data_IF_696329301623
#
_entry.id   IF_696329301623
#
_cell.length_a   1.000
_cell.length_b   1.000
_cell.length_c   1.000
_cell.angle_alpha   90.00
_cell.angle_beta   90.00
_cell.angle_gamma   90.00
#
_symmetry.space_group_name_H-M   'P 1'
#
loop_
_entity.id
_entity.type
_entity.pdbx_description
1 polymer ?
#
# COMPACT_ATOMS: atom_id res chain seq x y z
N UNK A 1 -6.12 -2.60 7.20
CA UNK A 1 -6.85 -2.08 7.04
C UNK A 1 -7.47 -1.66 5.57
N UNK A 2 -8.49 -2.11 5.03
CA UNK A 2 -8.55 -2.17 3.99
C UNK A 2 -9.26 -0.98 3.27
N UNK A 3 -9.41 -0.26 4.23
CA UNK A 3 -10.07 1.27 3.83
C UNK A 3 -9.08 2.42 3.33
N UNK A 4 -7.51 1.57 3.68
CA UNK A 4 -6.44 2.42 3.34
C UNK A 4 -6.44 3.31 2.49
N UNK A 5 -6.62 2.59 1.22
CA UNK A 5 -6.97 3.26 -0.01
C UNK A 5 -7.35 4.49 -0.31
N UNK A 6 -8.81 4.45 0.10
CA UNK A 6 -9.89 5.19 0.65
C UNK A 6 -9.88 6.53 0.94
N UNK A 7 -8.61 6.25 2.17
CA UNK A 7 -8.29 7.90 2.94
C UNK A 7 -6.88 8.28 2.34
N UNK A 8 -6.33 7.74 1.49
CA UNK A 8 -5.11 8.15 1.23
C UNK A 8 -5.04 7.84 -0.29
N UNK A 9 -5.44 6.78 -1.08
CA UNK A 9 -5.27 7.19 -2.49
C UNK A 9 -6.36 7.85 -3.21
N UNK A 10 -7.30 7.76 -3.01
CA UNK A 10 -8.62 8.62 -3.47
C UNK A 10 -8.39 10.05 -3.47
N UNK A 11 -8.03 10.63 -1.86
CA UNK A 11 -7.82 11.90 -1.86
C UNK A 11 -6.54 12.25 -2.77
N UNK A 12 -5.59 11.36 -3.39
CA UNK A 12 -4.27 12.13 -3.96
C UNK A 12 -4.99 11.98 -5.47
N UNK A 13 -5.31 10.95 -5.80
CA UNK A 13 -6.27 10.97 -7.35
C UNK A 13 -6.63 11.79 -7.33
N UNK A 14 -7.72 12.14 -6.79
CA UNK A 14 -9.07 12.90 -6.70
C UNK A 14 -8.07 14.54 -6.87
N UNK A 15 -6.73 14.72 -6.13
CA UNK A 15 -6.38 16.14 -6.28
C UNK A 15 -5.63 16.38 -7.47
N UNK A 16 -4.41 15.01 -7.45
CA UNK A 16 -4.22 15.04 -8.70
C UNK A 16 -4.72 15.25 -10.73
N UNK A 17 -5.90 14.90 -10.73
CA UNK A 17 -6.99 14.60 -11.56
C UNK A 17 -8.31 16.03 -11.34
N UNK A 18 -7.97 16.31 -10.40
CA UNK A 18 -9.62 17.38 -10.11
C UNK A 18 -10.89 16.28 -10.16
N UNK A 19 -11.03 14.83 -10.00
CA UNK A 19 -12.19 14.38 -9.90
C UNK A 19 -12.32 13.17 -8.73
N UNK A 20 -12.83 13.38 -8.02
CA UNK A 20 -13.18 12.82 -7.00
C UNK A 20 -13.80 11.47 -7.18
N UNK A 21 -14.84 11.51 -7.80
CA UNK A 21 -15.74 10.64 -8.12
C UNK A 21 -15.01 9.56 -9.13
N UNK A 22 -14.25 9.89 -10.19
CA UNK A 22 -13.46 9.04 -10.88
C UNK A 22 -12.35 8.13 -10.02
N UNK A 23 -11.68 9.09 -8.71
CA UNK A 23 -11.15 7.97 -7.91
C UNK A 23 -11.88 6.87 -7.44
N UNK A 24 -12.94 7.39 -7.01
CA UNK A 24 -13.56 6.36 -5.93
C UNK A 24 -14.18 5.15 -7.30
N UNK A 25 -14.77 5.80 -8.22
CA UNK A 25 -14.98 4.39 -9.56
C UNK A 25 -13.95 3.80 -9.79
N UNK A 26 -12.26 4.23 -9.99
CA UNK A 26 -11.49 3.73 -10.36
C UNK A 26 -10.79 2.81 -9.36
N UNK A 27 -10.85 2.87 -7.72
CA UNK A 27 -10.64 2.11 -6.97
C UNK A 27 -11.55 0.96 -6.50
N UNK A 28 -12.74 1.42 -6.99
CA UNK A 28 -13.79 -0.06 -6.76
C UNK A 28 -13.43 -1.02 -8.05
N UNK A 29 -12.93 -0.75 -9.18
CA UNK A 29 -12.48 -1.34 -10.61
C UNK A 29 -11.22 -2.12 -9.89
N UNK A 30 -10.50 -1.30 -9.15
CA UNK A 30 -9.25 -2.00 -8.39
C UNK A 30 -9.59 -3.02 -7.83
N UNK A 31 -10.53 -2.65 -6.50
CA UNK A 31 -10.78 -3.96 -5.59
C UNK A 31 -11.39 -5.02 -6.35
N UNK A 32 -12.24 -4.75 -7.30
CA UNK A 32 -12.66 -6.34 -8.12
C UNK A 32 -11.08 -7.02 -8.60
N UNK A 33 -10.30 -6.40 -9.58
CA UNK A 33 -9.20 -6.42 -9.94
C UNK A 33 -8.34 -7.31 -9.01
N UNK A 34 -8.01 -7.02 -7.36
CA UNK A 34 -7.44 -7.66 -6.78
C UNK A 34 -8.35 -9.03 -6.06
N UNK A 35 -9.39 -9.02 -6.05
CA UNK A 35 -10.13 -9.88 -5.90
C UNK A 35 -10.05 -11.00 -6.80
N UNK A 36 -10.04 -10.82 -8.22
CA UNK A 36 -9.66 -11.59 -9.46
C UNK A 36 -8.24 -12.14 -9.60
N UNK A 37 -7.17 -11.86 -9.33
CA UNK A 37 -5.58 -12.15 -8.66
C UNK A 37 -5.70 -13.10 -7.89
N UNK A 38 -6.27 -12.99 -6.73
CA UNK A 38 -6.05 -13.70 -5.37
C UNK A 38 -4.86 -13.39 -4.55
N UNK A 39 -6.01 -12.70 -3.27
CA UNK A 39 -5.13 -12.22 -2.13
C UNK A 39 -3.88 -13.40 -1.51
N UNK A 40 -3.81 -14.16 -2.21
CA UNK A 40 -2.99 -15.66 -1.72
C UNK A 40 -1.66 -15.50 -2.08
N UNK A 41 -1.70 -15.69 -3.40
CA UNK A 41 -1.17 -15.78 -4.29
C UNK A 41 -1.01 -14.93 -5.66
N UNK A 42 -0.74 -13.97 -5.88
CA UNK A 42 -0.88 -12.55 -6.87
C UNK A 42 -0.62 -13.59 -7.62
N UNK A 43 -2.13 -13.62 -8.48
CA UNK A 43 -1.01 -14.29 -10.21
C UNK A 43 -2.23 -13.01 -10.80
N UNK A 44 -0.76 -12.07 -11.26
CA UNK A 44 -1.50 -10.86 -12.43
C UNK A 44 -1.99 -11.56 -13.58
N UNK A 45 -1.62 -13.11 -14.26
CA UNK A 45 -1.94 -13.62 -15.60
C UNK A 45 -3.58 -13.61 -15.32
N UNK A 46 -3.90 -13.91 -14.84
CA UNK A 46 -5.62 -13.75 -14.35
C UNK A 46 -6.51 -12.08 -14.87
N UNK A 47 -5.83 -11.11 -15.10
CA UNK A 47 -5.83 -9.53 -15.28
C UNK A 47 -6.05 -9.83 -16.85
N UNK A 48 -7.69 -9.76 -17.47
CA UNK A 48 -7.67 -9.84 -18.98
C UNK A 48 -7.15 -8.38 -20.00
N UNK A 49 -6.97 -7.03 -18.96
CA UNK A 49 -6.35 -6.14 -19.99
C UNK A 49 -5.03 -6.09 -20.13
N UNK A 50 -4.47 -6.38 -21.06
CA UNK A 50 -2.92 -6.69 -21.34
C UNK A 50 -1.77 -5.37 -20.78
N UNK A 51 -2.21 -4.26 -21.02
CA UNK A 51 -1.37 -3.15 -20.67
C UNK A 51 -1.73 -3.03 -18.81
N UNK A 52 -3.06 -3.34 -18.58
CA UNK A 52 -2.67 -2.85 -17.24
C UNK A 52 -2.48 -4.46 -16.19
N UNK A 53 -2.02 -5.82 -17.13
CA UNK A 53 -1.40 -6.68 -16.67
C UNK A 53 0.05 -6.17 -16.38
N UNK A 54 0.61 -5.93 -17.62
CA UNK A 54 2.15 -5.47 -17.79
C UNK A 54 2.55 -4.46 -16.45
N UNK A 55 1.81 -3.67 -16.04
CA UNK A 55 1.99 -2.49 -15.05
C UNK A 55 1.99 -2.99 -13.68
N UNK A 56 0.79 -4.27 -13.25
CA UNK A 56 0.69 -4.56 -12.05
C UNK A 56 1.98 -5.80 -12.15
N UNK A 57 2.85 -6.21 -12.83
CA UNK A 57 3.30 -7.05 -13.03
C UNK A 57 4.92 -6.13 -12.91
N UNK A 58 5.52 -5.14 -13.36
CA UNK A 58 6.04 -4.51 -13.37
C UNK A 58 6.34 -3.62 -11.75
N UNK A 59 4.82 -3.44 -11.27
CA UNK A 59 5.09 -3.15 -9.93
C UNK A 59 5.37 -4.19 -8.89
N UNK A 60 5.31 -5.67 -9.26
CA UNK A 60 5.42 -6.57 -8.95
C UNK A 60 6.92 -6.98 -8.25
N UNK A 61 7.46 -7.01 -9.67
CA UNK A 61 8.90 -6.66 -9.90
C UNK A 61 9.90 -6.12 -9.37
N UNK A 62 9.04 -4.62 -9.27
CA UNK A 62 9.78 -4.07 -8.38
C UNK A 62 9.50 -4.50 -6.81
N UNK A 63 8.70 -5.03 -6.12
CA UNK A 63 8.87 -5.57 -5.12
C UNK A 63 7.98 -4.82 -4.19
N UNK A 64 7.29 -4.15 -4.80
CA UNK A 64 5.73 -3.16 -4.56
C UNK A 64 5.02 -3.73 -4.20
N UNK A 65 4.19 -5.04 -4.51
CA UNK A 65 3.57 -6.04 -3.98
C UNK A 65 4.24 -7.25 -3.01
N UNK A 66 5.04 -7.09 -3.17
CA UNK A 66 5.44 -7.89 -1.81
C UNK A 66 5.47 -7.29 -0.52
N UNK A 67 4.56 -7.95 0.16
CA UNK A 67 4.22 -7.15 2.11
C UNK A 67 5.65 -7.71 3.01
N UNK A 68 6.45 -5.89 2.76
CA UNK A 68 7.47 -6.23 3.69
C UNK A 68 7.40 -6.32 5.44
N UNK A 69 6.19 -7.16 5.29
CA UNK A 69 5.57 -7.04 7.00
C UNK A 69 6.40 -8.26 7.83
N UNK A 70 6.75 -9.01 6.87
CA UNK A 70 7.99 -10.18 7.56
C UNK A 70 9.02 -9.37 8.01
N UNK A 71 9.87 -8.86 7.26
CA UNK A 71 10.60 -7.89 8.11
C UNK A 71 10.64 -6.83 9.68
N UNK A 72 9.34 -6.49 9.39
CA UNK A 72 8.99 -5.80 10.48
C UNK A 72 8.50 -6.40 11.65
N UNK A 73 7.74 -7.67 10.98
CA UNK A 73 6.97 -8.48 12.30
C UNK A 73 8.70 -9.77 13.11
N UNK A 74 9.74 -10.14 12.31
CA UNK A 74 10.40 -10.47 12.51
C UNK A 74 11.49 -9.59 13.78
N UNK A 75 11.66 -8.49 13.16
CA UNK A 75 11.99 -8.08 14.09
C UNK A 75 11.55 -7.27 15.74
N UNK A 76 10.35 -7.56 15.38
CA UNK A 76 9.58 -7.92 16.59
C UNK A 76 9.53 -8.73 17.26
N UNK A 77 9.30 -9.67 16.61
CA UNK A 77 9.39 -11.05 17.41
C UNK A 77 11.37 -11.03 17.43
N UNK A 78 12.43 -10.49 17.35
CA UNK A 78 13.84 -10.38 17.47
C UNK A 78 14.15 -9.42 18.63
N UNK A 79 12.94 -8.54 19.38
CA UNK A 79 12.97 -7.92 20.39
C UNK A 79 12.47 -9.01 21.50
N UNK A 80 13.55 -9.37 22.46
CA UNK A 80 13.92 -10.43 23.08
C UNK A 80 12.98 -10.55 24.41
N UNK A 81 11.84 -9.71 24.91
CA UNK A 81 11.37 -9.96 26.14
C UNK A 81 9.74 -10.29 26.11
N UNK A 82 9.27 -10.01 24.90
CA UNK A 82 7.87 -10.21 24.90
C UNK A 82 7.55 -12.07 23.87
N UNK A 83 8.35 -12.02 23.43
CA UNK A 83 8.14 -13.58 22.64
C UNK A 83 8.81 -14.79 23.14
N UNK A 84 9.63 -15.13 23.52
CA UNK A 84 10.30 -15.92 24.03
C UNK A 84 9.44 -16.64 24.97
N UNK A 85 7.92 -15.88 25.70
CA UNK A 85 7.28 -16.74 25.99
C UNK A 85 6.22 -17.10 25.38
N UNK A 86 6.15 -16.58 24.37
CA UNK A 86 5.09 -16.97 23.02
C UNK A 86 5.64 -18.54 22.46
N UNK A 87 7.16 -18.83 22.22
CA UNK A 87 7.67 -19.65 21.49
C UNK A 87 6.93 -21.06 22.47
N UNK A 88 7.37 -20.84 23.61
CA UNK A 88 6.94 -21.62 24.46
C UNK A 88 4.91 -21.78 24.73
N UNK A 89 4.32 -20.95 24.11
CA UNK A 89 2.94 -20.95 24.17
C UNK A 89 2.50 -22.26 23.22
N UNK A 90 1.33 -22.72 23.43
CA UNK A 90 0.78 -23.60 22.77
C UNK A 90 0.71 -22.94 21.38
N UNK A 91 1.00 -24.68 20.58
CA UNK A 91 1.10 -24.29 18.85
C UNK A 91 -0.55 -24.04 18.52
N UNK A 92 -1.57 -23.85 19.42
CA UNK A 92 -2.06 -22.98 18.83
C UNK A 92 -2.55 -21.62 18.74
N UNK A 93 -1.55 -21.05 19.33
CA UNK A 93 -1.05 -19.54 19.44
C UNK A 93 -0.36 -19.45 17.94
N UNK A 94 0.82 -20.11 18.13
CA UNK A 94 1.48 -20.11 16.70
C UNK A 94 0.93 -20.23 15.66
N UNK A 95 -0.28 -21.24 15.59
CA UNK A 95 -1.46 -21.23 14.00
C UNK A 95 -1.93 -19.72 14.25
N UNK A 96 -2.41 -19.32 15.32
CA UNK A 96 -3.25 -18.05 15.42
C UNK A 96 -2.39 -16.59 14.81
N UNK A 97 -0.90 -16.45 14.85
CA UNK A 97 -0.29 -15.65 14.62
C UNK A 97 0.09 -15.55 13.07
N UNK A 98 0.31 -17.16 12.64
CA UNK A 98 0.13 -17.46 11.74
C UNK A 98 -1.00 -16.70 10.18
N UNK A 99 -1.76 -17.44 11.03
CA UNK A 99 -3.11 -17.23 9.81
C UNK A 99 -3.52 -15.47 10.26
N UNK A 100 -3.39 -14.92 11.21
CA UNK A 100 -3.10 -13.48 11.16
C UNK A 100 -2.27 -12.60 10.37
N UNK A 101 -1.02 -13.28 10.20
CA UNK A 101 0.10 -12.99 9.42
C UNK A 101 -0.46 -12.72 7.92
N UNK A 102 -0.73 -14.10 7.37
CA UNK A 102 -1.99 -14.14 5.80
C UNK A 102 -2.68 -13.26 6.08
N UNK A 103 -3.38 -12.83 6.60
CA UNK A 103 -5.08 -11.95 7.03
C UNK A 103 -4.06 -10.59 6.18
N UNK A 104 -2.98 -10.23 7.61
CA UNK A 104 -2.65 -8.55 7.11
C UNK A 104 -1.76 -8.65 5.86
N UNK A 105 -1.46 -9.71 5.22
CA UNK A 105 -0.55 -9.31 4.01
C UNK A 105 -1.93 -9.33 2.61
N UNK A 106 -2.81 -10.77 2.82
CA UNK A 106 -3.86 -10.24 2.16
C UNK A 106 -4.46 -8.90 2.19
N UNK A 107 -4.57 -8.38 3.13
CA UNK A 107 -5.05 -7.00 2.86
C UNK A 107 -4.27 -6.16 2.61
N UNK A 108 -3.02 -5.74 2.41
CA UNK A 108 -1.62 -5.19 2.18
C UNK A 108 -1.87 -5.58 0.50
N UNK A 109 -1.18 -6.56 0.21
CA UNK A 109 -1.47 -6.54 -1.55
C UNK A 109 -2.99 -6.54 -2.20
N UNK A 110 -4.27 -6.49 -1.72
CA UNK A 110 -5.42 -6.12 -1.89
C UNK A 110 -5.27 -4.54 -2.48
N UNK A 111 -4.86 -3.81 -1.70
CA UNK A 111 -4.70 -2.31 -0.92
C UNK A 111 -3.76 -1.84 -2.39
N UNK A 112 -2.65 -2.29 -2.56
CA UNK A 112 -1.08 -1.86 -3.26
C UNK A 112 -2.03 -2.15 -4.24
N UNK A 113 -2.84 -3.58 -5.32
CA UNK A 113 -3.39 -3.93 -6.37
C UNK A 113 -4.43 -2.89 -6.88
N UNK A 114 -5.47 -2.54 -5.59
CA UNK A 114 -6.68 -1.80 -5.61
C UNK A 114 -6.08 -0.40 -6.08
N UNK A 115 -4.90 0.32 -5.56
CA UNK A 115 -4.20 1.71 -5.86
C UNK A 115 -3.65 1.96 -7.12
N UNK A 116 -2.82 0.29 -7.80
CA UNK A 116 -2.29 0.45 -8.62
C UNK A 116 -2.75 0.51 -9.80
N UNK A 117 -4.07 0.24 -9.81
CA UNK A 117 -5.13 -0.11 -10.80
C UNK A 117 -6.03 0.79 -10.58
N UNK A 118 -6.54 1.98 -9.41
CA UNK A 118 -7.07 3.23 -9.88
C UNK A 118 -6.29 4.42 -10.35
N UNK A 119 -4.71 4.07 -10.32
CA UNK A 119 -3.99 5.46 -10.40
C UNK A 119 -3.88 4.83 -12.31
N UNK A 120 -3.84 3.39 -12.49
CA UNK A 120 -3.24 3.34 -13.79
C UNK A 120 -4.65 3.76 -14.83
N UNK A 121 -5.92 3.76 -14.80
CA UNK A 121 -7.04 3.69 -15.34
C UNK A 121 -7.33 5.03 -15.52
N UNK A 122 -7.70 5.55 -14.24
CA UNK A 122 -7.55 6.79 -14.26
C UNK A 122 -6.35 8.19 -14.63
N UNK A 123 -5.16 7.49 -15.19
CA UNK A 123 -4.18 8.27 -16.16
C UNK A 123 -5.10 8.27 -17.39
N UNK A 124 -4.57 6.87 -17.75
CA UNK A 124 -5.81 6.47 -19.16
C UNK A 124 -6.47 7.10 -19.26
N UNK A 125 -7.70 7.67 -18.09
CA UNK A 125 -8.72 8.20 -18.68
C UNK A 125 -8.41 9.51 -19.13
N UNK A 126 -7.35 9.72 -18.12
CA UNK A 126 -7.05 11.47 -18.77
C UNK A 126 -6.22 11.61 -19.01
N UNK A 127 -6.09 10.77 -20.26
CA UNK A 127 -5.17 10.93 -21.73
C UNK A 127 -3.90 10.70 -21.48
N UNK A 128 -3.52 9.96 -20.35
CA UNK A 128 -1.81 9.91 -20.24
C UNK A 128 -1.56 8.76 -21.02
N UNK A 129 0.03 8.76 -21.89
CA UNK A 129 0.22 7.02 -22.75
C UNK A 129 0.43 6.36 -21.42
N UNK A 130 0.31 4.73 -22.47
CA UNK A 130 0.74 3.72 -21.24
C UNK A 130 1.72 3.75 -20.30
N UNK A 131 3.04 4.38 -20.91
CA UNK A 131 4.29 4.17 -20.23
C UNK A 131 4.05 5.50 -18.64
N UNK A 132 3.56 6.74 -19.36
CA UNK A 132 3.01 7.59 -18.18
C UNK A 132 2.26 7.21 -16.89
N UNK A 133 1.02 6.61 -17.60
CA UNK A 133 0.41 6.04 -16.90
C UNK A 133 0.47 4.88 -15.72
N UNK A 134 1.54 3.88 -16.25
CA UNK A 134 2.38 2.89 -15.19
C UNK A 134 3.24 3.28 -14.34
N UNK A 135 4.17 4.47 -14.78
CA UNK A 135 5.18 5.59 -14.31
C UNK A 135 4.44 6.11 -12.60
N UNK A 136 3.24 6.87 -13.08
CA UNK A 136 2.00 7.85 -12.31
C UNK A 136 1.55 6.36 -11.20
N UNK A 137 0.97 5.23 -11.82
CA UNK A 137 0.33 3.85 -10.89
C UNK A 137 1.64 3.73 -9.87
N UNK A 138 3.08 3.40 -10.38
CA UNK A 138 4.26 3.03 -9.37
C UNK A 138 3.92 4.14 -8.17
N UNK A 139 4.47 5.41 -8.75
CA UNK A 139 4.96 6.27 -8.24
C UNK A 139 3.49 6.49 -6.70
N UNK A 140 2.08 6.33 -7.30
CA UNK A 140 0.94 6.62 -6.23
C UNK A 140 1.24 5.32 -5.33
N UNK A 141 1.40 4.32 -5.85
CA UNK A 141 1.61 3.07 -4.64
C UNK A 141 2.69 3.23 -3.94
N UNK A 142 4.06 3.46 -4.32
CA UNK A 142 4.94 3.88 -3.41
C UNK A 142 4.49 4.97 -2.59
N UNK A 143 4.25 5.93 -2.81
CA UNK A 143 3.75 7.59 -2.44
C UNK A 143 2.76 6.92 -1.08
N UNK A 144 1.66 6.12 -1.76
CA UNK A 144 0.38 6.03 -0.70
C UNK A 144 0.33 4.65 0.10
N UNK A 145 1.37 3.67 0.11
CA UNK A 145 1.55 2.24 0.33
C UNK A 145 2.59 2.31 1.33
N UNK A 146 3.66 3.32 1.44
CA UNK A 146 4.97 3.42 1.65
C UNK A 146 5.59 2.40 1.59
N UNK A 147 6.94 2.27 0.95
CA UNK A 147 7.92 1.62 2.05
C UNK A 147 8.08 1.93 3.35
N UNK A 148 7.69 1.40 4.25
CA UNK A 148 7.69 0.82 5.59
C UNK A 148 9.43 0.38 5.72
N UNK A 149 10.16 0.75 5.12
CA UNK A 149 11.68 0.44 5.13
C UNK A 149 12.22 1.48 5.87
N UNK A 150 13.32 1.64 6.92
CA UNK A 150 13.62 2.60 7.87
C UNK A 150 14.51 4.06 7.04
N UNK A 151 14.43 3.54 5.48
CA UNK A 151 15.65 4.18 4.27
C UNK A 151 14.12 5.52 4.31
N UNK A 152 12.95 5.17 4.30
CA UNK A 152 11.60 6.48 3.51
C UNK A 152 11.42 7.07 5.40
N UNK A 153 11.46 6.62 6.54
CA UNK A 153 10.43 7.34 7.62
C UNK A 153 11.52 8.93 7.80
N UNK A 154 10.86 9.69 8.04
CA UNK A 154 11.24 10.63 8.12
C UNK A 154 12.12 10.93 9.02
N UNK A 155 12.95 11.86 9.30
CA UNK A 155 14.00 12.05 10.26
C UNK A 155 13.70 11.83 11.74
N UNK A 156 12.47 12.72 11.78
CA UNK A 156 11.76 12.85 13.27
C UNK A 156 11.41 11.26 13.88
N UNK A 157 11.15 10.53 13.07
CA UNK A 157 10.84 9.18 13.18
C UNK A 157 12.28 8.40 13.82
N UNK A 158 12.52 8.55 12.87
CA UNK A 158 14.11 7.56 12.98
C UNK A 158 14.57 8.03 15.02
N UNK A 159 14.50 9.22 15.40
CA UNK A 159 14.89 9.35 16.26
C UNK A 159 13.74 9.16 17.73
N UNK A 160 12.66 8.35 17.59
CA UNK A 160 11.65 8.20 18.28
C UNK A 160 11.78 6.25 18.83
N UNK A 161 11.52 6.81 20.01
CA UNK A 161 11.67 4.80 20.15
C UNK A 161 10.60 3.94 19.62
N UNK A 162 11.32 2.69 19.26
CA UNK A 162 10.85 1.74 18.16
C UNK A 162 9.04 1.39 18.55
N UNK A 163 8.47 1.60 19.46
CA UNK A 163 7.29 1.51 20.34
C UNK A 163 6.23 2.39 19.66
N UNK A 164 7.02 3.70 19.61
CA UNK A 164 6.18 5.14 19.54
C UNK A 164 5.78 4.90 17.83
N UNK A 165 7.02 4.89 17.14
CA UNK A 165 7.05 4.80 15.91
C UNK A 165 6.31 3.79 15.24
N UNK A 166 6.07 3.00 15.54
CA UNK A 166 5.41 1.75 15.19
C UNK A 166 3.85 2.26 14.97
N UNK A 167 3.53 2.48 16.27
CA UNK A 167 1.70 2.93 16.08
C UNK A 167 1.81 4.01 15.26
N UNK A 168 2.83 5.12 15.36
CA UNK A 168 2.38 6.21 15.02
C UNK A 168 2.44 6.57 13.38
N UNK A 169 3.30 5.75 12.73
CA UNK A 169 4.52 6.25 11.59
C UNK A 169 3.28 5.93 10.75
N UNK A 170 1.88 5.45 10.73
CA UNK A 170 1.06 5.48 9.66
C UNK A 170 0.58 6.83 10.01
N UNK A 171 -0.08 7.58 11.27
CA UNK A 171 -0.69 8.38 11.04
C UNK A 171 -0.02 9.79 10.74
N UNK A 172 1.41 9.35 10.94
CA UNK A 172 2.45 10.88 11.10
C UNK A 172 2.39 10.65 8.65
N UNK A 173 2.48 9.72 8.63
CA UNK A 173 2.63 9.91 7.06
C UNK A 173 1.24 10.34 6.31
N UNK A 174 -0.04 10.32 7.20
CA UNK A 174 -1.09 10.74 6.63
C UNK A 174 -0.98 12.03 7.14
N UNK A 175 -0.83 12.29 8.06
CA UNK A 175 -0.55 14.02 8.10
C UNK A 175 0.46 14.80 7.16
N UNK A 176 1.86 13.97 6.99
CA UNK A 176 2.29 14.34 5.81
C UNK A 176 1.64 14.58 4.39
N UNK A 177 1.03 13.59 3.98
CA UNK A 177 0.13 13.81 2.90
C UNK A 177 -0.46 14.85 2.43
N UNK A 178 -1.73 14.88 3.96
CA UNK A 178 -2.66 15.80 4.18
C UNK A 178 -1.94 17.31 3.99
N UNK A 179 -0.78 17.34 4.75
CA UNK A 179 0.01 18.89 4.42
C UNK A 179 0.26 19.16 3.38
N UNK A 180 1.49 17.86 2.43
CA UNK A 180 1.82 18.05 0.83
C UNK A 180 0.14 18.56 0.02
N UNK A 181 -0.52 17.39 0.11
CA UNK A 181 -2.14 17.85 -0.63
C UNK A 181 -2.66 19.44 -0.45
N UNK A 182 -2.62 19.84 0.84
CA UNK A 182 -3.18 20.85 1.22
C UNK A 182 -2.49 22.20 0.53
N UNK A 183 -1.08 21.61 0.55
CA UNK A 183 -0.21 22.72 0.10
C UNK A 183 -0.22 23.03 -1.34
N UNK A 184 -0.63 21.85 -1.98
CA UNK A 184 -0.27 21.83 -3.53
C UNK A 184 -1.65 21.90 -4.00
N UNK A 185 -2.98 22.09 -3.02
CA UNK A 185 -4.30 22.69 -3.76
C UNK A 185 -4.28 24.06 -3.29
N UNK A 186 -3.73 24.83 -2.44
CA UNK A 186 -4.13 25.73 -2.24
C UNK A 186 -2.65 26.96 -1.95
N UNK A 187 -1.11 26.62 -2.24
CA UNK A 187 -0.08 27.24 -2.65
C UNK A 187 0.73 27.28 -3.70
N UNK A 188 -0.21 26.47 -4.53
CA UNK A 188 0.72 26.78 -6.23
C UNK A 188 -0.12 27.40 -7.47
N UNK A 189 0.07 28.96 -6.81
CA UNK A 189 -0.47 29.90 -7.35
C UNK A 189 1.06 29.94 -8.82
#
# INVERSE_FOLDING_TARGET
>A
NLMQPAMVAVPRLAADFRDYAGAWRHLLAGYKIAGLTGVRNIDVSKVQNLKLRETLQKIQDAGLLDVGMDEDLNQFTRTRSGFEKLDQASGLAQKLIHKLRQISRMVEATNRISTATAAYNMAIEKGKTHEQAQQYAIEVVSDTQGDFSRTDAPLIIKKLPKVVTQYRKFQLMMMAHYIKAFRDAFLQD
#
